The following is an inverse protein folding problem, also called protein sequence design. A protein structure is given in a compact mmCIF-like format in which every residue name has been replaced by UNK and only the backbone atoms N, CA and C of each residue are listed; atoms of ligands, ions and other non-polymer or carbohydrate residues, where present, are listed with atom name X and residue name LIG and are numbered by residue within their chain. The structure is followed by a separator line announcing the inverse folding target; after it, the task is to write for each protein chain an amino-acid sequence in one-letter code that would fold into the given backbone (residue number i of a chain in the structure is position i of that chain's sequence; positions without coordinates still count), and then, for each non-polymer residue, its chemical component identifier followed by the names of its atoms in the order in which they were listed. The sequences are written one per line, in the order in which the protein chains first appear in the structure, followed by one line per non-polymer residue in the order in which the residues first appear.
data_IF_192956860436
#
_entry.id   IF_192956860436
#
_cell.length_a   1.000
_cell.length_b   1.000
_cell.length_c   1.000
_cell.angle_alpha   90.00
_cell.angle_beta   90.00
_cell.angle_gamma   90.00
#
_symmetry.space_group_name_H-M   'P 1'
#
loop_
_entity.id
_entity.type
_entity.pdbx_description
1 polymer ?
#
# COMPACT_ATOMS: atom_id res chain seq x y z
N UNK A 1 8.02 -12.10 -18.35
CA UNK A 1 7.84 -12.07 -17.06
C UNK A 1 8.16 -10.55 -15.95
N UNK A 2 6.50 -10.46 -15.92
CA UNK A 2 6.53 -8.70 -15.39
C UNK A 2 7.11 -8.99 -13.93
N UNK A 3 7.58 -7.77 -13.79
CA UNK A 3 8.72 -7.37 -12.57
C UNK A 3 7.66 -7.44 -11.17
N UNK A 4 7.77 -8.82 -10.75
CA UNK A 4 7.07 -8.50 -9.19
C UNK A 4 7.92 -7.94 -8.32
N UNK A 5 7.24 -6.70 -8.18
CA UNK A 5 7.63 -5.45 -7.41
C UNK A 5 8.02 -5.97 -5.90
N UNK A 6 9.26 -5.94 -6.01
CA UNK A 6 10.15 -6.81 -4.72
C UNK A 6 9.38 -6.44 -3.42
N UNK A 7 9.02 -5.11 -3.44
CA UNK A 7 8.70 -4.59 -1.80
C UNK A 7 6.93 -5.13 -1.93
N UNK A 8 6.46 -5.81 -1.03
CA UNK A 8 5.19 -5.70 -0.88
C UNK A 8 4.24 -4.45 -0.53
N UNK A 9 3.15 -3.95 -0.96
CA UNK A 9 2.41 -2.77 -0.75
C UNK A 9 1.96 -2.36 0.80
N UNK A 10 1.99 -3.58 1.60
CA UNK A 10 1.70 -3.84 2.99
C UNK A 10 3.21 -2.83 3.97
N UNK A 11 4.50 -3.00 2.98
CA UNK A 11 5.40 -2.85 3.68
C UNK A 11 5.74 -1.11 3.52
N UNK A 12 5.36 -0.70 2.19
CA UNK A 12 5.31 0.46 1.88
C UNK A 12 4.09 1.76 2.83
N UNK A 13 2.87 0.77 2.67
CA UNK A 13 2.46 1.00 3.20
C UNK A 13 1.98 1.79 4.93
N UNK A 14 3.33 0.51 5.52
CA UNK A 14 3.75 0.43 7.09
C UNK A 14 4.57 1.49 7.06
N UNK A 15 5.48 1.70 6.07
CA UNK A 15 6.68 2.48 5.87
C UNK A 15 6.63 3.68 6.52
N UNK A 16 5.38 4.45 5.49
CA UNK A 16 4.14 5.59 5.63
C UNK A 16 3.52 5.98 6.77
N UNK A 17 2.77 5.30 7.28
CA UNK A 17 2.50 5.14 8.85
C UNK A 17 3.66 5.32 9.85
N UNK A 18 4.83 5.02 9.31
CA UNK A 18 5.72 4.75 10.98
C UNK A 18 6.49 6.39 10.83
N UNK A 19 6.26 6.63 9.65
CA UNK A 19 6.88 8.15 9.16
C UNK A 19 5.73 9.34 9.92
N UNK A 20 4.95 9.54 10.22
CA UNK A 20 3.47 9.60 10.50
C UNK A 20 3.71 9.60 12.18
N UNK A 21 3.58 8.62 12.75
CA UNK A 21 3.93 8.14 13.80
C UNK A 21 5.14 8.89 14.34
N UNK A 22 6.51 9.07 13.93
CA UNK A 22 7.71 9.73 14.00
C UNK A 22 7.10 10.58 14.52
N UNK A 23 6.74 11.58 13.22
CA UNK A 23 6.41 13.08 13.40
C UNK A 23 5.44 13.41 14.26
N UNK A 24 4.96 12.87 14.16
CA UNK A 24 3.58 13.12 15.62
C UNK A 24 4.17 12.79 17.14
N UNK A 25 4.96 11.93 17.03
CA UNK A 25 5.90 11.82 18.38
C UNK A 25 6.81 13.06 18.62
N UNK A 26 7.29 13.48 17.64
CA UNK A 26 8.47 14.16 17.63
C UNK A 26 7.62 15.81 18.19
N UNK A 27 6.41 15.71 16.88
CA UNK A 27 5.49 17.15 17.79
C UNK A 27 5.04 17.37 18.96
N UNK A 28 4.40 16.43 19.06
CA UNK A 28 4.23 16.42 21.04
C UNK A 28 4.93 15.68 21.74
N UNK A 29 6.21 15.05 21.35
CA UNK A 29 6.99 15.14 22.90
C UNK A 29 7.96 16.55 22.76
N UNK A 30 8.82 16.70 21.87
CA UNK A 30 9.26 17.43 22.18
C UNK A 30 9.32 18.96 21.17
N UNK A 31 7.94 19.11 21.06
CA UNK A 31 7.25 20.30 20.66
C UNK A 31 8.07 20.98 19.11
N UNK A 32 7.80 21.82 18.68
CA UNK A 32 7.84 22.13 17.14
C UNK A 32 8.27 23.95 17.64
N UNK A 33 9.44 23.82 16.71
CA UNK A 33 10.20 25.70 16.79
C UNK A 33 9.50 25.79 14.92
N UNK A 34 8.87 27.19 15.11
CA UNK A 34 8.94 27.99 13.77
C UNK A 34 9.56 27.19 12.37
N UNK A 35 11.14 27.40 13.06
CA UNK A 35 12.51 26.73 11.41
C UNK A 35 11.63 25.10 11.39
N UNK A 36 11.10 24.13 11.97
CA UNK A 36 11.00 22.71 12.50
C UNK A 36 9.53 22.13 11.56
N UNK A 37 8.88 23.31 11.32
CA UNK A 37 7.35 23.37 10.84
C UNK A 37 7.18 22.78 9.40
N UNK A 38 7.96 22.71 8.39
CA UNK A 38 8.07 22.51 6.97
C UNK A 38 8.99 21.13 7.05
N UNK A 39 9.44 20.84 8.25
CA UNK A 39 9.77 19.22 8.00
C UNK A 39 9.09 18.39 8.79
N UNK A 40 8.14 18.97 9.38
CA UNK A 40 6.99 18.42 10.28
C UNK A 40 5.90 17.80 9.30
N UNK A 41 5.87 18.96 8.08
CA UNK A 41 4.71 19.40 7.59
C UNK A 41 5.28 17.95 6.31
N UNK A 42 6.60 18.14 6.04
CA UNK A 42 7.09 16.82 4.81
C UNK A 42 7.20 15.29 5.62
N UNK A 43 7.51 15.23 7.15
CA UNK A 43 7.17 14.22 7.40
C UNK A 43 5.80 13.92 7.86
N UNK A 44 5.05 14.56 7.74
CA UNK A 44 3.17 13.88 7.95
C UNK A 44 2.93 14.13 6.29
N UNK A 45 3.11 14.77 5.85
CA UNK A 45 2.74 14.95 4.48
C UNK A 45 3.11 13.95 3.32
N UNK A 46 4.35 13.29 3.72
CA UNK A 46 5.47 12.83 2.40
C UNK A 46 4.98 11.42 3.00
N UNK A 47 4.95 10.74 4.89
CA UNK A 47 4.14 10.23 4.91
C UNK A 47 2.59 9.08 4.48
N UNK A 48 1.89 10.43 4.87
CA UNK A 48 0.78 10.18 4.09
C UNK A 48 0.44 10.07 2.15
N UNK A 49 1.55 10.23 1.66
CA UNK A 49 1.60 10.02 0.46
C UNK A 49 2.42 8.92 0.02
N UNK A 50 3.03 8.35 0.89
CA UNK A 50 3.78 6.94 0.98
C UNK A 50 2.94 5.97 1.20
N UNK A 51 2.24 6.60 2.22
CA UNK A 51 0.82 5.25 3.02
C UNK A 51 -0.31 5.15 1.83
N UNK A 52 -0.66 6.54 1.37
CA UNK A 52 -1.97 6.38 -0.19
C UNK A 52 -1.17 5.52 -0.94
N UNK A 53 0.06 5.85 -1.51
CA UNK A 53 0.50 4.93 -2.14
C UNK A 53 1.13 3.55 -2.41
N UNK A 54 0.91 3.02 -1.09
CA UNK A 54 1.09 1.34 -0.31
C UNK A 54 -0.45 1.33 -0.30
N UNK A 55 -1.19 1.63 -0.10
CA UNK A 55 -2.74 1.24 -0.19
C UNK A 55 -2.97 1.02 -2.02
N UNK A 56 -2.97 2.09 -2.39
CA UNK A 56 -2.78 2.10 -4.08
C UNK A 56 -2.57 0.88 -4.77
N UNK A 57 -0.99 -0.03 -4.34
CA UNK A 57 -0.68 -1.20 -4.42
C UNK A 57 -1.31 -1.88 -4.18
N UNK A 58 -1.85 -1.93 -2.91
CA UNK A 58 -2.57 -3.37 -1.85
C UNK A 58 -3.76 -3.28 -3.10
N UNK A 59 -4.86 -2.52 -3.24
CA UNK A 59 -6.13 -2.46 -3.88
C UNK A 59 -5.66 -2.85 -5.43
N UNK A 60 -4.66 -2.62 -6.22
CA UNK A 60 -4.16 -3.04 -7.67
C UNK A 60 -3.94 -4.58 -7.49
N UNK A 61 -3.15 -5.14 -6.57
CA UNK A 61 -2.70 -6.24 -5.85
C UNK A 61 -4.26 -7.16 -5.77
N UNK A 62 -5.23 -6.88 -4.95
CA UNK A 62 -6.07 -7.28 -4.99
C UNK A 62 -7.28 -7.55 -6.00
N UNK A 63 -7.17 -6.90 -6.96
CA UNK A 63 -7.87 -6.37 -8.03
C UNK A 63 -7.55 -7.91 -8.63
N UNK A 64 -6.48 -7.57 -8.95
CA UNK A 64 -5.30 -8.68 -10.08
C UNK A 64 -5.54 -10.39 -9.53
N UNK A 65 -5.11 -10.26 -8.08
CA UNK A 65 -5.75 -11.59 -7.36
C UNK A 65 -7.76 -11.96 -7.60
N UNK A 66 -8.49 -11.07 -7.61
CA UNK A 66 -9.99 -11.28 -8.08
C UNK A 66 -10.10 -11.35 -9.58
N UNK A 67 -9.57 -11.18 -10.47
CA UNK A 67 -9.59 -11.50 -11.81
C UNK A 67 -8.79 -13.00 -12.21
N UNK A 68 -7.89 -13.51 -11.49
CA UNK A 68 -6.87 -15.16 -11.71
C UNK A 68 -8.05 -15.53 -11.14
N UNK A 69 -8.61 -15.34 -10.08
CA UNK A 69 -10.06 -16.47 -9.49
C UNK A 69 -11.43 -16.71 -10.36
N UNK A 70 -11.17 -15.58 -11.02
CA UNK A 70 -12.68 -15.97 -11.66
C UNK A 70 -12.31 -17.02 -13.35
N UNK A 71 -11.12 -16.20 -13.49
CA UNK A 71 -10.57 -17.07 -14.60
C UNK A 71 -10.29 -18.29 -14.38
N UNK A 72 -9.80 -18.87 -13.17
CA UNK A 72 -9.88 -20.25 -12.86
C UNK A 72 -10.86 -20.91 -12.16
N UNK A 73 -12.25 -20.19 -12.25
CA UNK A 73 -13.24 -20.51 -12.51
C UNK A 73 -14.33 -20.90 -13.38
N UNK A 74 -13.89 -19.86 -14.26
CA UNK A 74 -14.40 -20.18 -15.85
C UNK A 74 -13.91 -21.61 -16.25
N UNK A 75 -12.32 -21.44 -16.15
CA UNK A 75 -11.41 -22.58 -16.28
C UNK A 75 -12.12 -24.10 -16.40
N UNK A 76 -12.33 -23.68 -14.89
CA UNK A 76 -12.95 -25.18 -13.72
C UNK A 76 -14.14 -25.67 -14.18
N UNK A 77 -15.31 -24.31 -14.83
CA UNK A 77 -16.30 -24.65 -15.20
C UNK A 77 -16.85 -25.37 -16.91
N UNK A 78 -15.65 -24.96 -18.11
CA UNK A 78 -15.31 -25.36 -19.36
C UNK A 78 -15.17 -26.81 -19.24
N UNK A 79 -14.04 -27.07 -18.09
CA UNK A 79 -13.81 -28.42 -18.15
C UNK A 79 -14.78 -29.56 -17.66
N UNK A 80 -15.43 -29.08 -16.35
CA UNK A 80 -16.62 -30.01 -16.41
C UNK A 80 -18.07 -29.90 -17.33
N UNK A 81 -18.09 -28.60 -17.98
CA UNK A 81 -18.93 -29.25 -19.10
C UNK A 81 -19.00 -29.62 -20.37
N UNK A 82 -17.73 -29.95 -21.28
CA UNK A 82 -17.05 -30.47 -22.15
C UNK A 82 -17.13 -31.93 -21.69
N UNK A 83 -17.34 -32.56 -20.82
CA UNK A 83 -16.83 -34.12 -20.01
C UNK A 83 -18.29 -34.67 -19.90
N UNK A 84 -19.43 -33.74 -20.48
CA UNK A 84 -20.94 -34.68 -20.36
C UNK A 84 -21.32 -34.76 -21.74
#
# INVERSE_FOLDING_TARGET
MKPKSAVPGYLVAGIGLALIAVGLYWGVVIGYTSGELPVLLGLLGGGALIAWLGQRMLEAAKHDKIERRIAERDAQSEERNGNH
#
